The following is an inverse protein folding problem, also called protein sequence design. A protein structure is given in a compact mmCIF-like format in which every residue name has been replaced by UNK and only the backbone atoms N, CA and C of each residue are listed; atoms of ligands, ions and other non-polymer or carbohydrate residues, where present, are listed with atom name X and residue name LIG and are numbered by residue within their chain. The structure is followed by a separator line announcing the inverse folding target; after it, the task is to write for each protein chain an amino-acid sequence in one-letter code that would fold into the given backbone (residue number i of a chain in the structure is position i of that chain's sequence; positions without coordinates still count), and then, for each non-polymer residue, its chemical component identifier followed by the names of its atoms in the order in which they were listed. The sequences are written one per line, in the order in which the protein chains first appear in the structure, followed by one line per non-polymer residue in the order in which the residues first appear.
data_IF_296172840687
#
_entry.id   IF_296172840687
#
_cell.length_a   1.000
_cell.length_b   1.000
_cell.length_c   1.000
_cell.angle_alpha   90.00
_cell.angle_beta   90.00
_cell.angle_gamma   90.00
#
_symmetry.space_group_name_H-M   'P 1'
#
loop_
_entity.id
_entity.type
_entity.pdbx_description
1 polymer ?
#
# COMPACT_ATOMS: atom_id res chain seq x y z
N UNK A 1 -10.16 -20.10 8.58
CA UNK A 1 -9.88 -19.00 8.79
C UNK A 1 -8.59 -18.40 9.16
N UNK A 2 -8.04 -17.64 8.67
CA UNK A 2 -5.91 -17.14 8.75
C UNK A 2 -6.82 -16.19 10.23
N UNK A 3 -6.08 -15.96 10.87
CA UNK A 3 -6.01 -15.09 12.26
C UNK A 3 -5.15 -14.14 11.27
N UNK A 4 -5.61 -12.80 11.22
CA UNK A 4 -4.26 -11.56 10.80
C UNK A 4 -3.54 -11.40 12.17
N UNK A 5 -2.37 -10.96 12.25
CA UNK A 5 -1.09 -11.21 13.02
C UNK A 5 -0.31 -10.02 12.77
N UNK A 6 -0.08 -8.89 13.23
CA UNK A 6 0.78 -7.68 13.48
C UNK A 6 2.01 -7.88 14.25
N UNK A 7 3.06 -7.87 13.94
CA UNK A 7 4.28 -8.11 15.27
C UNK A 7 4.24 -9.15 16.27
N UNK A 8 2.92 -10.34 15.71
CA UNK A 8 2.86 -10.98 16.72
C UNK A 8 1.53 -10.22 17.79
N UNK A 9 1.02 -9.46 17.88
CA UNK A 9 -0.66 -9.20 18.11
C UNK A 9 -1.93 -9.82 17.13
N UNK A 10 -2.96 -10.37 17.82
CA UNK A 10 -4.13 -10.50 17.14
C UNK A 10 -4.39 -9.39 16.17
N UNK A 11 -4.40 -9.19 14.86
CA UNK A 11 -5.32 -8.14 14.38
C UNK A 11 -6.34 -8.33 14.17
N UNK A 12 -7.74 -7.98 13.91
CA UNK A 12 -8.94 -7.41 14.59
C UNK A 12 -9.54 -6.79 13.38
N UNK A 13 -9.27 -7.03 11.35
CA UNK A 13 -9.98 -5.49 10.47
C UNK A 13 -11.48 -4.72 11.15
N UNK A 14 -12.32 -5.84 11.98
CA UNK A 14 -13.22 -5.04 12.37
C UNK A 14 -12.88 -4.04 13.44
N UNK A 15 -11.86 -3.75 14.18
CA UNK A 15 -11.59 -3.32 15.29
C UNK A 15 -10.89 -1.75 15.27
N UNK A 16 -10.61 -1.49 13.81
CA UNK A 16 -9.92 -0.79 12.99
C UNK A 16 -10.54 0.51 13.23
N UNK A 17 -9.80 1.24 14.57
CA UNK A 17 -10.47 2.28 14.30
C UNK A 17 -10.01 3.46 13.56
N UNK A 18 -10.80 4.35 13.06
CA UNK A 18 -10.61 5.39 12.07
C UNK A 18 -10.19 6.82 12.29
N UNK A 19 -9.51 7.20 11.67
CA UNK A 19 -9.07 8.87 12.26
C UNK A 19 -9.95 9.64 12.08
N UNK A 20 -9.80 10.53 12.79
CA UNK A 20 -10.74 11.93 12.74
C UNK A 20 -10.56 12.95 11.23
N UNK A 21 -11.42 13.05 10.94
CA UNK A 21 -11.22 13.88 9.60
C UNK A 21 -11.43 15.56 9.93
N UNK A 22 -11.25 15.77 10.93
CA UNK A 22 -11.10 17.18 11.79
C UNK A 22 -9.63 17.50 10.94
N UNK A 23 -9.21 18.54 10.61
CA UNK A 23 -7.79 18.89 9.95
C UNK A 23 -7.08 18.86 10.93
N UNK A 24 -5.58 18.19 11.10
CA UNK A 24 -4.52 18.65 11.52
C UNK A 24 -3.46 19.70 11.30
N UNK A 25 -3.56 20.66 11.96
CA UNK A 25 -2.71 21.28 11.25
C UNK A 25 -0.94 21.03 11.63
N UNK A 26 -0.57 20.74 10.61
CA UNK A 26 1.09 20.21 10.60
C UNK A 26 1.64 21.69 10.20
N UNK A 27 3.27 21.91 10.17
CA UNK A 27 4.39 22.63 9.45
C UNK A 27 5.52 22.13 9.08
N UNK A 28 5.24 21.65 7.69
CA UNK A 28 6.46 21.10 6.95
C UNK A 28 7.30 22.01 5.88
N UNK A 29 8.83 22.24 6.36
CA UNK A 29 9.60 22.98 5.69
C UNK A 29 9.12 24.35 6.09
N UNK A 30 8.51 24.61 7.15
CA UNK A 30 7.94 26.36 7.11
C UNK A 30 6.70 26.77 6.41
N UNK A 31 6.06 25.58 6.06
CA UNK A 31 4.82 25.74 5.14
C UNK A 31 3.93 25.73 5.87
N UNK A 32 2.61 25.40 6.63
CA UNK A 32 1.38 25.48 7.19
C UNK A 32 0.57 24.67 6.16
N UNK A 33 0.21 23.55 7.05
CA UNK A 33 -0.34 22.47 6.41
C UNK A 33 -1.66 22.29 6.84
N UNK A 34 -2.79 22.16 6.99
CA UNK A 34 -4.24 21.64 7.72
C UNK A 34 -5.08 20.93 6.74
N UNK A 35 -4.55 19.83 7.15
CA UNK A 35 -5.41 18.42 6.26
C UNK A 35 -6.13 17.37 7.33
N UNK A 36 -6.90 16.88 6.92
CA UNK A 36 -7.57 15.50 7.87
C UNK A 36 -6.84 14.48 7.88
N UNK A 37 -6.34 13.31 8.70
CA UNK A 37 -5.57 12.33 9.10
C UNK A 37 -6.53 10.96 7.96
N UNK A 38 -8.19 11.25 8.07
CA UNK A 38 -8.87 10.72 7.52
C UNK A 38 -8.40 10.51 5.74
N UNK A 39 -8.23 9.89 4.79
CA UNK A 39 -8.50 9.87 3.65
C UNK A 39 -9.14 9.49 2.78
N UNK A 40 -10.38 10.60 2.72
CA UNK A 40 -11.73 9.56 2.02
C UNK A 40 -11.23 9.20 0.72
N UNK A 41 -11.57 8.33 -0.03
CA UNK A 41 -11.74 7.57 -1.34
C UNK A 41 -12.16 8.54 -2.22
N UNK A 42 -11.24 9.60 -2.82
CA UNK A 42 -12.12 10.22 -4.04
C UNK A 42 -13.55 9.96 -4.97
N UNK A 43 -13.87 10.35 -5.03
CA UNK A 43 -15.18 9.79 -5.99
C UNK A 43 -14.36 9.72 -7.29
N UNK A 44 -13.79 8.26 -7.85
CA UNK A 44 -12.54 8.73 -8.74
C UNK A 44 -13.15 7.62 -9.93
N UNK A 45 -13.73 8.69 -11.06
CA UNK A 45 -14.40 7.30 -11.71
C UNK A 45 -12.81 6.91 -13.43
N UNK A 46 -11.85 6.93 -12.98
CA UNK A 46 -10.72 6.33 -13.63
C UNK A 46 -10.49 5.29 -12.97
N UNK A 47 -10.30 4.48 -13.72
CA UNK A 47 -9.29 2.94 -13.33
C UNK A 47 -7.96 3.38 -13.81
N UNK A 48 -6.71 3.05 -13.00
CA UNK A 48 -5.82 3.42 -13.39
C UNK A 48 -4.87 2.00 -13.65
N UNK A 49 -4.36 1.97 -14.67
CA UNK A 49 -3.24 0.30 -14.81
C UNK A 49 -2.26 0.39 -13.97
N UNK A 50 -2.39 -0.13 -12.89
CA UNK A 50 -0.78 0.11 -12.57
C UNK A 50 0.50 -1.19 -13.30
N UNK A 51 1.45 -0.61 -13.29
CA UNK A 51 2.43 -1.18 -14.33
C UNK A 51 3.32 -1.51 -13.44
N UNK A 52 3.71 -2.72 -13.02
CA UNK A 52 4.44 -2.95 -11.93
C UNK A 52 6.13 -3.21 -12.52
N UNK A 53 7.32 -2.31 -12.17
CA UNK A 53 8.30 -2.04 -12.54
C UNK A 53 8.99 -3.72 -12.96
N UNK A 54 8.67 -4.50 -11.19
CA UNK A 54 9.55 -5.39 -11.14
C UNK A 54 9.19 -7.10 -12.44
N UNK A 55 8.40 -6.85 -13.17
CA UNK A 55 8.19 -7.12 -14.27
C UNK A 55 8.93 -8.02 -14.97
N UNK A 56 9.78 -6.54 -15.22
CA UNK A 56 11.27 -7.50 -15.88
C UNK A 56 12.14 -8.29 -14.97
N UNK A 57 11.90 -7.64 -13.59
CA UNK A 57 12.57 -8.92 -12.65
C UNK A 57 12.32 -10.14 -12.92
N UNK A 58 10.79 -10.56 -13.00
CA UNK A 58 10.21 -12.04 -12.87
C UNK A 58 10.11 -12.64 -14.04
N UNK A 59 10.39 -11.42 -15.42
CA UNK A 59 10.84 -12.29 -16.77
C UNK A 59 12.17 -12.55 -16.50
N UNK A 60 13.11 -12.03 -16.18
CA UNK A 60 14.69 -12.65 -15.86
C UNK A 60 14.56 -13.95 -14.85
N UNK A 61 14.11 -14.04 -13.60
CA UNK A 61 13.90 -15.25 -13.12
C UNK A 61 14.05 -16.04 -13.85
N UNK A 62 12.36 -15.73 -14.38
CA UNK A 62 12.03 -17.30 -15.28
C UNK A 62 12.60 -17.49 -16.47
N UNK A 63 13.40 -16.74 -17.26
CA UNK A 63 14.48 -16.93 -18.60
C UNK A 63 15.76 -17.90 -17.52
N UNK A 64 16.09 -17.55 -16.67
CA UNK A 64 17.22 -18.08 -15.70
C UNK A 64 17.20 -19.27 -14.99
N UNK A 65 15.76 -19.42 -14.20
CA UNK A 65 15.35 -20.90 -14.15
C UNK A 65 15.14 -21.68 -15.66
N UNK A 66 14.48 -21.27 -16.42
CA UNK A 66 14.53 -22.21 -17.71
C UNK A 66 15.73 -22.54 -18.34
N UNK A 67 16.92 -21.79 -18.28
CA UNK A 67 18.27 -21.79 -18.77
C UNK A 67 18.66 -23.17 -17.40
N UNK A 68 18.93 -23.12 -16.65
CA UNK A 68 18.99 -24.02 -15.52
C UNK A 68 18.48 -25.64 -15.33
N UNK A 69 17.01 -25.94 -15.79
CA UNK A 69 16.63 -27.03 -16.24
C UNK A 69 17.01 -27.33 -18.04
N UNK A 70 17.15 -26.88 -19.01
CA UNK A 70 17.82 -27.35 -19.88
C UNK A 70 19.53 -27.55 -19.37
N UNK A 71 19.99 -27.69 -18.80
CA UNK A 71 21.57 -28.43 -18.56
C UNK A 71 21.09 -29.31 -18.04
#
# INVERSE_FOLDING_TARGET
MTKLQFLGVSYDPSRREQPDTTPVEHTYRGQQFAAPLRHEAAATTQTKTLYYRGRAYQRRVAEAAAQVQAN
#
